data_IF_584616656923
#
_entry.id   IF_584616656923
#
_cell.length_a   1.000
_cell.length_b   1.000
_cell.length_c   1.000
_cell.angle_alpha   90.00
_cell.angle_beta   90.00
_cell.angle_gamma   90.00
#
_symmetry.space_group_name_H-M   'P 1'
#
loop_
_entity.id
_entity.type
_entity.pdbx_description
1 polymer ?
#
# COMPACT_ATOMS: atom_id res chain seq x y z
N UNK A 1 35.37 4.73 4.21
CA UNK A 1 35.19 3.78 3.42
C UNK A 1 35.43 2.52 4.26
N UNK A 2 34.34 1.70 4.97
CA UNK A 2 35.07 0.31 5.26
C UNK A 2 35.36 -0.59 4.77
N UNK A 3 36.37 -1.52 5.64
CA UNK A 3 37.22 -2.10 4.70
C UNK A 3 35.83 -3.53 4.33
N UNK A 4 35.01 -3.85 4.10
CA UNK A 4 34.18 -4.34 3.58
C UNK A 4 33.75 -4.32 2.38
N UNK A 5 33.35 -2.93 2.24
CA UNK A 5 33.23 -2.23 1.16
C UNK A 5 34.33 -2.43 -0.07
N UNK A 6 35.42 -2.33 0.36
CA UNK A 6 36.48 -2.63 -0.66
C UNK A 6 36.74 -3.82 -1.40
N UNK A 7 36.58 -4.42 -0.88
CA UNK A 7 36.61 -6.11 -0.93
C UNK A 7 35.13 -6.57 -1.46
N UNK A 8 33.54 -5.88 -1.22
CA UNK A 8 32.40 -5.51 -2.16
C UNK A 8 32.81 -5.77 -3.46
N UNK A 9 33.48 -4.00 -3.88
CA UNK A 9 33.62 -3.03 -5.15
C UNK A 9 34.45 -4.21 -5.77
N UNK A 10 35.83 -4.82 -5.22
CA UNK A 10 36.94 -5.63 -5.61
C UNK A 10 36.27 -6.92 -5.71
N UNK A 11 35.70 -7.35 -5.78
CA UNK A 11 34.77 -8.75 -5.90
C UNK A 11 34.07 -8.84 -7.19
N UNK A 12 33.39 -7.78 -6.95
CA UNK A 12 32.25 -7.06 -8.22
C UNK A 12 32.77 -6.64 -9.25
N UNK A 13 33.89 -6.04 -9.46
CA UNK A 13 34.68 -5.90 -11.01
C UNK A 13 35.35 -7.23 -11.25
N UNK A 14 35.96 -8.04 -10.32
CA UNK A 14 36.15 -9.18 -10.59
C UNK A 14 35.14 -10.22 -11.30
N UNK A 15 34.27 -10.30 -10.74
CA UNK A 15 32.80 -11.00 -11.57
C UNK A 15 32.62 -10.37 -12.77
N UNK A 16 32.83 -9.06 -12.89
CA UNK A 16 32.14 -8.06 -13.94
C UNK A 16 32.78 -8.98 -15.44
N UNK A 17 34.13 -8.66 -14.82
CA UNK A 17 35.39 -9.07 -16.54
C UNK A 17 35.21 -10.47 -16.72
N UNK A 18 34.36 -11.54 -15.80
CA UNK A 18 34.39 -13.08 -16.23
C UNK A 18 32.73 -13.18 -16.70
N UNK A 19 31.63 -11.94 -16.57
CA UNK A 19 30.90 -12.83 -17.31
C UNK A 19 30.81 -11.95 -18.45
N UNK A 20 31.88 -11.63 -19.77
CA UNK A 20 31.88 -11.54 -20.95
C UNK A 20 32.09 -12.45 -21.61
N UNK A 21 32.56 -13.30 -21.60
CA UNK A 21 32.24 -14.74 -22.51
C UNK A 21 31.05 -15.59 -22.71
N UNK A 22 30.25 -15.94 -23.62
CA UNK A 22 29.46 -16.63 -24.12
C UNK A 22 29.71 -18.36 -23.25
N UNK A 23 30.93 -18.38 -23.52
CA UNK A 23 31.16 -20.08 -23.31
C UNK A 23 30.91 -20.10 -21.42
N UNK A 24 30.66 -21.20 -20.76
CA UNK A 24 30.77 -21.17 -19.43
C UNK A 24 32.04 -21.30 -19.01
N UNK A 25 32.38 -22.34 -19.81
CA UNK A 25 33.79 -23.03 -19.12
C UNK A 25 35.21 -21.92 -19.12
N UNK A 26 35.01 -20.60 -20.41
CA UNK A 26 36.16 -19.87 -20.72
C UNK A 26 35.67 -18.63 -19.51
N UNK A 27 34.80 -18.53 -19.00
CA UNK A 27 34.31 -17.45 -18.65
C UNK A 27 34.69 -17.86 -16.68
N UNK A 28 34.22 -19.52 -16.15
CA UNK A 28 35.02 -19.79 -14.93
C UNK A 28 36.56 -20.15 -15.15
N UNK A 29 37.12 -20.62 -16.14
CA UNK A 29 38.69 -19.91 -15.77
C UNK A 29 39.32 -18.56 -15.87
N UNK A 30 38.49 -17.47 -16.52
CA UNK A 30 38.61 -16.29 -16.51
C UNK A 30 38.71 -15.79 -15.04
N UNK A 31 37.95 -15.98 -14.26
CA UNK A 31 37.24 -15.94 -12.92
C UNK A 31 38.03 -16.94 -11.79
N UNK A 32 38.39 -17.93 -11.97
CA UNK A 32 39.55 -18.68 -11.36
C UNK A 32 40.71 -17.61 -11.25
N UNK A 33 41.27 -17.27 -12.83
CA UNK A 33 42.46 -16.88 -13.00
C UNK A 33 42.19 -15.38 -12.51
N UNK A 34 41.29 -14.95 -12.46
CA UNK A 34 41.16 -13.33 -11.71
C UNK A 34 41.42 -13.56 -10.43
N UNK A 35 41.17 -14.56 -9.58
CA UNK A 35 41.28 -14.95 -8.08
C UNK A 35 42.68 -15.31 -7.99
N UNK A 36 43.29 -16.08 -8.50
CA UNK A 36 44.93 -16.13 -8.48
C UNK A 36 45.62 -15.05 -8.95
N UNK A 37 45.74 -14.46 -10.00
CA UNK A 37 46.34 -13.29 -9.99
C UNK A 37 46.12 -12.38 -8.69
N UNK A 38 45.07 -12.37 -8.09
CA UNK A 38 44.85 -11.60 -6.87
C UNK A 38 44.70 -11.99 -5.55
N UNK A 39 45.96 -13.58 -5.66
CA UNK A 39 46.39 -13.39 -4.11
C UNK A 39 45.44 -14.42 -3.54
N UNK A 40 44.54 -14.87 -3.78
CA UNK A 40 43.57 -15.89 -3.58
C UNK A 40 43.02 -15.63 -1.58
N UNK A 41 42.96 -14.27 -1.10
CA UNK A 41 42.70 -13.86 0.04
C UNK A 41 41.01 -14.30 0.27
N UNK A 42 40.72 -15.67 1.07
CA UNK A 42 39.39 -15.83 1.53
C UNK A 42 38.83 -17.08 0.96
N UNK A 43 39.64 -17.92 -0.31
CA UNK A 43 39.03 -19.10 -0.76
C UNK A 43 39.99 -20.26 -0.93
N UNK A 44 39.72 -21.36 -0.95
CA UNK A 44 40.85 -22.66 -0.20
C UNK A 44 41.56 -22.71 -1.73
N UNK A 45 42.64 -22.09 -1.84
CA UNK A 45 43.21 -22.02 -2.93
C UNK A 45 43.80 -23.63 -3.29
N UNK A 46 44.13 -24.28 -2.29
CA UNK A 46 44.84 -25.53 -2.49
C UNK A 46 44.09 -26.45 -2.85
N UNK A 47 42.07 -26.26 -2.94
CA UNK A 47 41.89 -27.33 -3.07
C UNK A 47 41.01 -26.92 -4.66
N UNK A 48 41.45 -25.82 -5.52
CA UNK A 48 40.92 -25.76 -6.35
C UNK A 48 41.97 -26.22 -7.61
N UNK A 49 43.01 -26.47 -7.06
CA UNK A 49 43.81 -27.57 -7.97
C UNK A 49 42.92 -28.91 -7.85
N UNK A 50 42.77 -28.93 -6.92
CA UNK A 50 42.17 -30.68 -6.29
C UNK A 50 40.69 -31.25 -6.85
N UNK A 51 40.00 -30.12 -7.22
CA UNK A 51 38.15 -30.06 -7.37
C UNK A 51 37.79 -29.13 -8.23
N UNK A 52 38.60 -29.20 -9.33
CA UNK A 52 37.83 -27.53 -9.93
C UNK A 52 36.50 -27.77 -10.68
N UNK A 53 35.65 -28.88 -10.73
CA UNK A 53 34.44 -28.93 -10.83
C UNK A 53 33.11 -28.28 -9.86
N UNK A 54 34.17 -28.45 -8.76
CA UNK A 54 33.28 -28.29 -7.44
C UNK A 54 32.97 -26.70 -7.45
N UNK A 55 33.90 -26.03 -7.90
CA UNK A 55 33.72 -24.34 -8.40
C UNK A 55 33.06 -24.11 -9.52
N UNK A 56 33.26 -25.14 -10.30
CA UNK A 56 32.20 -24.61 -11.65
C UNK A 56 31.01 -24.88 -11.02
N UNK A 57 30.27 -25.72 -10.56
CA UNK A 57 29.13 -25.88 -9.67
C UNK A 57 28.59 -24.68 -8.91
N UNK A 58 29.36 -24.23 -8.42
CA UNK A 58 29.36 -23.26 -7.37
C UNK A 58 29.36 -21.82 -8.15
N UNK A 59 29.87 -21.65 -8.94
CA UNK A 59 29.78 -20.33 -10.08
C UNK A 59 28.40 -20.63 -11.05
N UNK A 60 28.45 -21.52 -11.76
CA UNK A 60 26.77 -21.88 -12.35
C UNK A 60 25.54 -21.62 -11.44
N UNK A 61 25.53 -22.73 -10.32
CA UNK A 61 24.47 -22.71 -9.56
C UNK A 61 24.24 -20.57 -9.04
N UNK A 62 25.41 -19.94 -8.83
CA UNK A 62 25.18 -18.35 -7.65
C UNK A 62 24.95 -17.26 -9.10
N UNK A 63 25.70 -17.86 -10.33
CA UNK A 63 25.82 -16.30 -11.33
C UNK A 63 25.30 -16.77 -12.84
N UNK A 64 25.51 -17.74 -13.05
CA UNK A 64 24.86 -17.70 -15.00
C UNK A 64 23.89 -18.50 -15.21
N UNK A 65 23.39 -19.45 -14.17
CA UNK A 65 21.88 -20.05 -14.65
C UNK A 65 20.83 -19.40 -13.67
N UNK A 66 20.90 -18.72 -13.03
CA UNK A 66 20.33 -17.32 -12.94
C UNK A 66 19.75 -16.01 -13.50
N UNK A 67 20.76 -15.66 -14.31
CA UNK A 67 20.56 -14.48 -14.80
C UNK A 67 20.22 -14.68 -16.37
N UNK A 68 21.10 -16.01 -16.95
CA UNK A 68 20.63 -15.84 -18.32
C UNK A 68 18.89 -16.47 -18.45
N UNK A 69 19.08 -17.65 -17.28
CA UNK A 69 17.53 -17.80 -17.82
C UNK A 69 16.14 -16.97 -17.36
N UNK A 70 16.65 -16.06 -16.41
CA UNK A 70 15.39 -15.20 -16.36
C UNK A 70 15.54 -14.39 -17.42
N UNK A 71 16.74 -14.17 -17.71
CA UNK A 71 16.51 -13.05 -19.07
C UNK A 71 16.29 -13.45 -20.18
N UNK A 72 16.56 -14.66 -20.23
CA UNK A 72 15.66 -15.02 -21.78
C UNK A 72 14.28 -15.37 -21.46
N UNK A 73 13.48 -15.90 -20.40
CA UNK A 73 12.46 -15.81 -20.02
C UNK A 73 11.67 -14.57 -19.79
N UNK A 74 12.08 -13.50 -19.72
CA UNK A 74 11.55 -12.16 -19.42
C UNK A 74 10.98 -11.83 -20.89
N UNK A 75 11.75 -12.05 -21.72
CA UNK A 75 10.72 -11.46 -23.36
C UNK A 75 9.49 -12.19 -22.92
N UNK A 76 9.42 -14.06 -23.42
CA UNK A 76 8.65 -14.50 -23.21
C UNK A 76 7.31 -14.06 -22.33
N UNK A 77 7.90 -13.48 -20.99
CA UNK A 77 6.52 -13.62 -19.70
C UNK A 77 6.29 -12.22 -19.99
N UNK A 78 6.91 -11.61 -20.24
CA UNK A 78 6.06 -9.68 -20.50
C UNK A 78 5.64 -9.62 -21.98
N UNK A 79 5.38 -10.98 -22.77
CA UNK A 79 4.61 -10.85 -23.84
C UNK A 79 3.21 -11.96 -23.46
N UNK A 80 3.08 -13.17 -22.72
CA UNK A 80 1.86 -13.47 -22.13
C UNK A 80 1.36 -12.03 -21.10
N UNK A 81 2.39 -11.67 -20.33
CA UNK A 81 1.89 -10.32 -19.64
C UNK A 81 0.90 -9.53 -20.12
N UNK A 82 1.37 -8.62 -21.51
CA UNK A 82 1.12 -7.82 -22.44
C UNK A 82 -0.10 -8.45 -23.91
N UNK A 83 -0.36 -9.86 -23.36
CA UNK A 83 -1.55 -10.63 -23.97
C UNK A 83 -3.12 -9.44 -24.43
N UNK A 84 -3.41 -9.46 -25.32
CA UNK A 84 -4.81 -8.47 -25.67
C UNK A 84 -6.17 -8.70 -25.70
N UNK A 85 -5.62 -10.43 -25.85
CA UNK A 85 -7.02 -11.45 -25.73
C UNK A 85 -7.04 -12.75 -24.97
N UNK A 86 -7.60 -13.32 -24.45
CA UNK A 86 -7.90 -14.51 -24.27
C UNK A 86 -7.13 -15.65 -25.08
N UNK A 87 -7.15 -15.67 -26.52
CA UNK A 87 -6.68 -16.35 -27.32
C UNK A 87 -5.43 -15.97 -27.66
N UNK A 88 -5.18 -14.64 -27.31
CA UNK A 88 -3.46 -14.13 -27.78
C UNK A 88 -2.58 -14.67 -26.27
N UNK A 89 -3.21 -14.97 -25.23
CA UNK A 89 -2.71 -15.25 -24.26
C UNK A 89 -2.50 -16.46 -23.89
N UNK A 90 -3.48 -17.17 -24.35
CA UNK A 90 -2.91 -19.09 -24.42
C UNK A 90 -2.14 -19.34 -25.37
N UNK A 91 -2.18 -18.37 -26.85
CA UNK A 91 -1.08 -19.05 -27.69
C UNK A 91 0.38 -18.13 -26.87
N UNK A 92 0.19 -17.41 -26.55
CA UNK A 92 1.76 -17.00 -25.38
C UNK A 92 2.19 -17.63 -24.62
N UNK A 93 1.50 -18.50 -24.04
CA UNK A 93 1.44 -19.25 -22.96
C UNK A 93 2.46 -20.45 -23.71
N UNK A 94 1.60 -20.92 -24.34
CA UNK A 94 1.75 -22.25 -24.92
C UNK A 94 3.21 -22.53 -25.83
N UNK A 95 3.83 -21.04 -26.24
CA UNK A 95 5.03 -20.63 -26.95
C UNK A 95 6.20 -20.97 -25.91
N UNK A 96 5.25 -20.16 -24.64
CA UNK A 96 6.73 -20.14 -23.44
C UNK A 96 6.90 -21.38 -23.07
N UNK A 97 5.51 -22.27 -22.85
CA UNK A 97 5.84 -23.48 -22.08
C UNK A 97 6.76 -24.67 -23.85
N UNK A 98 6.96 -24.24 -24.91
CA UNK A 98 7.91 -25.46 -26.03
C UNK A 98 9.14 -24.58 -25.78
N UNK A 99 9.00 -23.43 -25.57
CA UNK A 99 10.76 -22.74 -25.58
C UNK A 99 11.50 -22.59 -23.94
N UNK A 100 10.62 -23.02 -22.46
CA UNK A 100 10.89 -23.51 -21.42
C UNK A 100 10.91 -24.77 -21.01
N UNK A 101 10.51 -26.20 -21.59
CA UNK A 101 10.08 -26.95 -21.28
C UNK A 101 10.59 -27.45 -19.70
N UNK A 102 12.04 -27.16 -19.56
CA UNK A 102 13.04 -27.64 -18.07
C UNK A 102 12.42 -26.73 -16.83
N UNK A 103 11.29 -25.69 -17.09
CA UNK A 103 10.81 -24.56 -16.09
C UNK A 103 9.30 -25.47 -15.94
N UNK A 104 9.03 -26.61 -15.19
CA UNK A 104 8.65 -27.33 -14.70
C UNK A 104 7.47 -26.86 -13.56
N UNK A 105 8.59 -26.17 -12.53
CA UNK A 105 7.68 -25.81 -10.89
C UNK A 105 7.37 -24.35 -11.39
N UNK A 106 8.13 -23.84 -11.83
CA UNK A 106 7.47 -21.97 -12.43
C UNK A 106 6.46 -22.43 -13.44
N UNK A 107 6.17 -23.36 -14.26
CA UNK A 107 4.89 -23.41 -15.32
C UNK A 107 4.06 -23.79 -14.60
N UNK A 108 4.29 -24.75 -13.49
CA UNK A 108 3.30 -25.23 -13.09
C UNK A 108 2.62 -24.15 -11.97
N UNK A 109 3.52 -22.89 -11.25
CA UNK A 109 2.89 -22.37 -10.14
C UNK A 109 2.28 -21.21 -10.85
N UNK A 110 2.80 -20.68 -12.17
CA UNK A 110 1.84 -19.57 -13.35
C UNK A 110 0.55 -20.67 -13.52
N UNK A 111 0.26 -21.68 -13.89
CA UNK A 111 -0.89 -22.36 -14.42
C UNK A 111 -1.87 -22.44 -13.32
N UNK A 112 -1.60 -22.46 -12.11
CA UNK A 112 -2.50 -22.79 -10.61
C UNK A 112 -2.83 -21.61 -10.33
N UNK A 113 -1.61 -20.54 -10.51
CA UNK A 113 -2.40 -19.50 -9.79
C UNK A 113 -2.58 -18.71 -10.51
N UNK A 114 -2.25 -18.36 -11.66
CA UNK A 114 -2.87 -17.40 -12.63
C UNK A 114 -3.69 -17.86 -13.64
N UNK A 115 -3.39 -19.01 -14.45
CA UNK A 115 -4.11 -19.46 -15.52
C UNK A 115 -5.46 -19.91 -15.24
N UNK A 116 -6.06 -19.94 -14.12
CA UNK A 116 -7.41 -20.05 -13.95
C UNK A 116 -8.57 -19.33 -14.73
N UNK A 117 -9.59 -19.85 -15.21
CA UNK A 117 -10.72 -19.27 -15.99
C UNK A 117 -10.93 -17.99 -15.44
N UNK A 118 -11.09 -17.82 -13.84
CA UNK A 118 -12.01 -17.04 -13.04
C UNK A 118 -10.67 -15.51 -13.22
N UNK A 119 -9.38 -16.14 -13.29
CA UNK A 119 -8.69 -14.68 -13.30
C UNK A 119 -7.82 -14.82 -14.69
N UNK A 120 -7.84 -15.36 -15.59
CA UNK A 120 -7.94 -15.34 -16.65
C UNK A 120 -8.42 -13.82 -17.80
N UNK A 121 -9.71 -13.86 -17.50
CA UNK A 121 -10.25 -12.57 -18.08
C UNK A 121 -9.74 -11.53 -17.09
N UNK A 122 -9.55 -11.12 -15.61
CA UNK A 122 -8.92 -10.47 -15.41
C UNK A 122 -7.10 -10.09 -15.59
N UNK A 123 -6.73 -10.93 -16.11
CA UNK A 123 -5.20 -10.36 -16.38
C UNK A 123 -5.55 -9.64 -17.75
N UNK A 124 -6.54 -9.80 -18.91
CA UNK A 124 -6.67 -8.98 -20.35
C UNK A 124 -7.27 -7.99 -19.85
N UNK A 125 -8.40 -7.71 -18.69
CA UNK A 125 -8.80 -6.75 -18.35
C UNK A 125 -7.70 -5.82 -17.68
N UNK A 126 -6.62 -5.91 -16.91
CA UNK A 126 -5.87 -5.17 -16.17
C UNK A 126 -4.72 -4.56 -17.28
N UNK A 127 -4.80 -4.42 -18.31
CA UNK A 127 -3.83 -4.00 -19.46
C UNK A 127 -4.82 -3.23 -20.57
N UNK A 128 -5.89 -3.28 -20.36
CA UNK A 128 -6.62 -2.21 -21.53
C UNK A 128 -6.14 -0.87 -20.96
N UNK A 129 -5.64 0.37 -22.07
CA UNK A 129 -5.08 1.55 -21.53
C UNK A 129 -6.45 2.29 -20.60
N UNK A 130 -7.30 1.80 -20.98
CA UNK A 130 -8.61 2.28 -19.93
C UNK A 130 -8.58 1.95 -18.44
N UNK A 131 -7.89 0.94 -18.18
CA UNK A 131 -7.97 0.25 -17.04
C UNK A 131 -6.02 1.14 -16.21
N UNK A 132 -4.99 1.59 -17.16
CA UNK A 132 -3.75 1.83 -16.72
C UNK A 132 -3.67 3.35 -16.06
N UNK A 133 -4.96 3.61 -15.49
CA UNK A 133 -4.86 4.65 -14.42
C UNK A 133 -4.48 4.95 -13.33
N UNK A 134 -3.49 3.60 -12.99
CA UNK A 134 -2.72 3.10 -12.41
C UNK A 134 -1.79 2.28 -12.83
N UNK A 135 -0.88 2.62 -12.86
CA UNK A 135 0.16 1.53 -13.20
C UNK A 135 1.05 1.31 -11.83
N UNK A 136 0.31 0.09 -10.97
CA UNK A 136 0.16 -0.02 -9.80
C UNK A 136 1.57 -0.58 -9.76
N UNK A 137 1.91 -1.40 -10.70
CA UNK A 137 3.51 -2.27 -10.47
C UNK A 137 4.27 -0.49 -10.44
N UNK A 138 4.89 0.27 -10.83
CA UNK A 138 5.64 1.31 -11.08
C UNK A 138 5.40 1.76 -9.45
N UNK A 139 4.00 2.18 -8.57
CA UNK A 139 3.74 2.27 -7.62
C UNK A 139 4.08 1.24 -6.70
N UNK A 140 4.03 0.27 -6.63
CA UNK A 140 3.86 -0.24 -5.70
C UNK A 140 5.76 -1.05 -5.68
N UNK A 141 6.15 -0.93 -6.43
CA UNK A 141 7.76 -1.02 -6.61
C UNK A 141 8.11 0.08 -6.18
N UNK A 142 7.88 1.33 -6.50
CA UNK A 142 8.22 2.49 -5.81
C UNK A 142 8.77 2.52 -4.69
N UNK A 143 7.30 2.18 -3.68
CA UNK A 143 6.51 1.92 -2.55
C UNK A 143 7.59 0.65 -1.91
N UNK A 144 7.81 -0.22 -2.73
CA UNK A 144 8.56 -1.01 -2.27
C UNK A 144 9.81 -0.27 -1.99
N UNK A 145 10.47 0.10 -2.98
CA UNK A 145 12.47 0.79 -2.71
C UNK A 145 12.09 1.71 -1.81
N UNK A 146 11.13 2.40 -1.79
CA UNK A 146 11.45 3.65 -0.29
C UNK A 146 11.42 2.77 0.77
N UNK A 147 10.60 2.20 1.12
CA UNK A 147 10.35 0.70 2.41
C UNK A 147 11.77 0.21 2.46
N UNK A 148 12.41 -0.34 1.32
CA UNK A 148 13.59 -1.08 1.57
C UNK A 148 15.05 -0.09 1.82
N UNK A 149 14.71 1.02 1.17
CA UNK A 149 15.71 2.10 1.49
C UNK A 149 15.55 2.93 2.35
N UNK A 150 14.72 3.58 2.89
CA UNK A 150 14.28 4.48 4.30
C UNK A 150 14.07 4.03 5.19
N UNK A 151 13.73 2.85 5.29
CA UNK A 151 12.86 2.39 6.50
C UNK A 151 13.68 0.97 7.02
N UNK A 152 14.15 0.26 6.04
CA UNK A 152 14.19 -0.91 6.37
C UNK A 152 15.93 -1.12 5.97
N UNK A 153 16.84 -0.27 5.70
CA UNK A 153 17.64 -0.12 5.69
C UNK A 153 18.73 -1.01 4.67
N UNK A 154 18.09 -1.70 3.57
CA UNK A 154 18.10 -2.73 3.15
C UNK A 154 18.16 -4.71 3.72
N UNK A 155 17.97 -4.21 5.34
CA UNK A 155 18.26 -5.52 6.05
C UNK A 155 17.07 -6.61 4.95
N UNK A 156 18.03 -7.98 4.93
CA UNK A 156 16.98 -8.98 4.37
C UNK A 156 16.58 -9.95 5.24
N UNK A 157 16.35 -10.02 6.61
CA UNK A 157 16.03 -10.99 7.43
C UNK A 157 15.01 -9.84 8.47
N UNK A 158 14.16 -9.55 8.01
CA UNK A 158 13.37 -8.79 8.60
C UNK A 158 12.06 -10.08 8.99
N UNK A 159 11.90 -10.46 10.31
CA UNK A 159 10.56 -11.05 10.40
C UNK A 159 9.13 -10.25 10.25
N UNK A 160 8.15 -11.15 10.28
CA UNK A 160 7.09 -10.33 9.69
C UNK A 160 6.42 -9.81 10.83
N UNK A 161 6.34 -10.14 12.39
CA UNK A 161 6.30 -8.74 13.00
C UNK A 161 7.25 -7.80 13.16
N UNK A 162 8.61 -8.02 13.41
CA UNK A 162 9.76 -6.38 12.93
C UNK A 162 8.64 -5.39 11.45
N UNK A 163 8.38 -6.51 10.59
CA UNK A 163 7.51 -5.72 9.74
C UNK A 163 6.85 -4.74 9.97
N UNK A 164 5.77 -5.03 10.43
CA UNK A 164 4.39 -5.13 10.82
C UNK A 164 4.11 -3.81 11.73
N UNK A 165 5.27 -4.03 12.54
CA UNK A 165 5.33 -2.61 13.65
C UNK A 165 6.02 -1.50 13.10
N UNK A 166 6.93 -1.58 12.15
CA UNK A 166 7.24 -0.96 10.98
C UNK A 166 6.27 -0.06 10.43
N UNK A 167 5.94 -0.72 9.87
CA UNK A 167 4.78 0.06 9.34
C UNK A 167 3.65 0.66 9.86
N UNK A 168 3.46 -0.02 10.97
CA UNK A 168 2.24 0.39 12.20
C UNK A 168 3.02 1.72 12.62
N UNK A 169 4.19 1.92 12.76
CA UNK A 169 4.61 2.84 13.43
C UNK A 169 5.43 4.02 11.85
N UNK A 170 6.49 3.70 12.13
CA UNK A 170 7.70 4.84 11.38
C UNK A 170 6.75 5.11 9.93
N UNK A 171 6.62 3.83 9.30
CA UNK A 171 5.81 3.99 7.64
C UNK A 171 4.92 5.22 7.84
N UNK A 172 3.36 5.02 8.79
CA UNK A 172 2.25 5.25 9.02
C UNK A 172 2.05 6.90 9.58
N UNK A 173 3.43 7.11 10.70
CA UNK A 173 3.48 8.47 10.99
C UNK A 173 4.16 9.15 9.77
N UNK A 174 5.05 8.88 9.03
CA UNK A 174 5.66 9.74 7.89
C UNK A 174 4.29 9.84 6.32
N UNK A 175 3.68 9.16 6.61
CA UNK A 175 3.07 8.88 5.39
C UNK A 175 1.61 9.92 5.64
N UNK A 176 0.79 10.07 7.39
CA UNK A 176 -0.14 10.88 7.40
C UNK A 176 0.69 12.58 7.70
N UNK A 177 1.83 12.22 8.24
CA UNK A 177 2.50 13.39 7.84
C UNK A 177 2.71 14.37 6.30
N UNK A 178 3.21 13.03 5.53
CA UNK A 178 3.37 13.52 4.18
C UNK A 178 1.87 13.95 3.35
N UNK A 179 0.73 13.42 4.07
CA UNK A 179 -0.81 13.51 3.22
C UNK A 179 -0.94 14.59 3.70
N UNK A 180 -0.98 14.67 5.25
CA UNK A 180 -1.08 15.80 5.99
C UNK A 180 -0.68 17.55 4.91
N UNK A 181 0.74 17.40 5.19
CA UNK A 181 1.32 18.27 4.64
C UNK A 181 0.73 18.74 2.97
N UNK A 182 0.51 17.91 2.16
CA UNK A 182 0.22 17.72 0.92
C UNK A 182 -1.66 18.30 0.42
N UNK A 183 -2.34 17.96 1.52
CA UNK A 183 -3.46 18.06 1.52
C UNK A 183 -3.88 19.84 1.49
N UNK A 184 -2.83 20.19 2.46
CA UNK A 184 -2.66 21.82 3.53
C UNK A 184 -2.12 22.96 2.39
N UNK A 185 -1.36 22.13 1.50
CA UNK A 185 -0.43 23.15 0.72
C UNK A 185 0.62 23.46 1.05
N UNK A 186 1.18 22.74 2.56
CA UNK A 186 1.98 22.60 3.10
C UNK A 186 3.35 22.37 2.25
N UNK A 187 3.21 21.52 1.37
CA UNK A 187 4.15 20.45 0.74
C UNK A 187 3.92 20.50 -0.81
N UNK A 188 4.45 20.67 -1.73
CA UNK A 188 3.79 20.46 -3.44
C UNK A 188 4.28 19.04 -3.81
N UNK A 189 3.42 19.06 -4.45
CA UNK A 189 3.13 17.18 -4.91
C UNK A 189 4.20 17.06 -6.57
N UNK A 190 4.99 16.31 -5.81
CA UNK A 190 6.49 16.05 -7.02
C UNK A 190 5.85 15.27 -8.01
N UNK A 191 5.07 15.74 -9.58
CA UNK A 191 4.90 15.24 -10.09
C UNK A 191 6.04 14.87 -11.26
N UNK A 192 5.94 13.31 -11.73
CA UNK A 192 6.73 13.06 -12.66
C UNK A 192 6.78 14.23 -14.16
N UNK A 193 7.81 13.82 -14.83
CA UNK A 193 7.52 14.47 -16.17
C UNK A 193 6.17 14.16 -16.83
N UNK A 194 6.05 13.05 -16.71
CA UNK A 194 4.40 12.29 -17.56
C UNK A 194 3.62 12.74 -16.88
N UNK A 195 3.11 12.92 -15.42
CA UNK A 195 2.24 13.67 -14.97
C UNK A 195 1.97 15.24 -14.86
N UNK A 196 2.78 15.62 -15.10
CA UNK A 196 2.85 17.10 -15.36
C UNK A 196 2.34 17.73 -16.77
N UNK A 197 3.08 17.05 -17.91
CA UNK A 197 2.32 16.83 -19.32
C UNK A 197 1.19 16.38 -19.00
N UNK A 198 0.75 15.37 -18.27
CA UNK A 198 -0.69 14.99 -18.44
C UNK A 198 -1.51 15.68 -17.93
N UNK A 199 -1.26 15.95 -16.23
CA UNK A 199 -2.08 17.51 -15.73
C UNK A 199 -2.02 18.49 -16.61
N UNK A 200 -0.69 19.24 -17.21
CA UNK A 200 -1.07 20.28 -18.41
C UNK A 200 -2.16 20.32 -19.28
N UNK A 201 -2.36 18.66 -20.17
CA UNK A 201 -3.34 18.41 -20.93
C UNK A 201 -4.65 18.53 -19.85
N UNK A 202 -4.77 18.10 -19.18
CA UNK A 202 -6.15 17.85 -17.67
C UNK A 202 -6.72 19.74 -18.11
N UNK A 203 -5.57 20.64 -17.58
CA UNK A 203 -5.57 21.66 -17.18
C UNK A 203 -6.15 22.40 -18.47
N UNK A 204 -5.76 21.88 -19.80
CA UNK A 204 -6.18 22.75 -21.20
C UNK A 204 -7.55 22.49 -21.42
N UNK A 205 -7.83 21.61 -20.91
CA UNK A 205 -9.30 21.46 -21.34
C UNK A 205 -10.03 22.31 -20.82
N UNK A 206 -10.93 22.60 -21.53
CA UNK A 206 -12.57 23.85 -21.03
C UNK A 206 -13.08 22.97 -20.17
N UNK A 207 -13.24 23.41 -19.21
CA UNK A 207 -14.61 23.19 -18.23
C UNK A 207 -15.40 22.24 -18.70
N UNK A 208 -16.73 22.53 -19.75
CA UNK A 208 -17.42 21.88 -20.36
C UNK A 208 -17.51 20.68 -20.93
N UNK A 209 -16.14 20.88 -21.77
CA UNK A 209 -15.81 19.48 -22.09
C UNK A 209 -15.00 18.48 -21.32
N UNK A 210 -15.00 18.96 -19.86
CA UNK A 210 -14.01 17.82 -19.01
C UNK A 210 -15.52 17.60 -17.94
N UNK A 211 -16.51 18.40 -17.90
CA UNK A 211 -17.77 18.07 -17.55
C UNK A 211 -19.05 16.65 -17.80
N UNK A 212 -18.69 17.17 -19.22
CA UNK A 212 -19.40 16.18 -20.32
C UNK A 212 -18.68 14.72 -20.28
N UNK A 213 -17.09 15.20 -20.19
CA UNK A 213 -16.51 13.12 -20.53
C UNK A 213 -16.55 12.70 -19.16
N UNK A 214 -16.67 13.44 -17.65
CA UNK A 214 -16.79 12.82 -16.36
C UNK A 214 -18.56 12.42 -16.81
N UNK A 215 -19.45 12.99 -16.90
CA UNK A 215 -20.97 12.64 -17.11
C UNK A 215 -21.38 11.38 -18.33
N UNK A 216 -20.78 11.47 -19.77
CA UNK A 216 -20.87 10.65 -20.04
C UNK A 216 -19.58 8.49 -20.00
N UNK A 217 -18.42 9.18 -18.66
CA UNK A 217 -17.97 8.02 -18.25
C UNK A 217 -19.04 7.24 -17.18
N UNK A 218 -19.64 8.48 -16.12
CA UNK A 218 -20.31 7.84 -15.21
C UNK A 218 -21.61 7.60 -15.41
N UNK A 219 -22.08 7.56 -16.92
CA UNK A 219 -23.20 7.03 -17.36
C UNK A 219 -22.59 5.32 -17.97
N UNK A 220 -21.31 5.40 -19.00
CA UNK A 220 -21.31 3.94 -19.43
C UNK A 220 -20.98 3.09 -18.09
N UNK A 221 -20.53 3.94 -17.37
CA UNK A 221 -20.10 2.85 -15.65
C UNK A 221 -21.41 2.20 -15.49
N UNK A 222 -22.53 3.49 -14.68
CA UNK A 222 -23.60 3.10 -14.63
C UNK A 222 -24.39 1.41 -15.91
N UNK A 223 -23.92 1.79 -16.96
CA UNK A 223 -24.44 0.60 -17.83
C UNK A 223 -23.91 -0.27 -17.99
N UNK A 224 -22.58 -0.55 -17.68
CA UNK A 224 -21.54 -1.36 -18.02
C UNK A 224 -21.89 -2.31 -16.49
N UNK A 225 -22.62 -1.73 -15.27
CA UNK A 225 -22.69 -2.74 -14.19
C UNK A 225 -23.89 -3.45 -14.41
N UNK A 226 -24.17 -4.66 -14.26
CA UNK A 226 -25.43 -5.51 -14.51
C UNK A 226 -26.11 -5.31 -13.51
N UNK A 227 -27.32 -5.11 -14.37
CA UNK A 227 -29.02 -4.63 -13.25
C UNK A 227 -29.14 -5.54 -11.66
N UNK A 228 -28.46 -6.68 -11.86
CA UNK A 228 -28.73 -7.46 -10.37
C UNK A 228 -27.28 -6.48 -9.52
N UNK A 229 -26.13 -6.57 -9.86
CA UNK A 229 -25.45 -6.21 -9.05
C UNK A 229 -25.71 -4.41 -8.60
N UNK A 230 -26.47 -3.53 -9.20
CA UNK A 230 -26.80 -2.37 -9.38
C UNK A 230 -27.73 -2.10 -8.36
N UNK A 231 -28.49 -3.31 -8.07
CA UNK A 231 -29.42 -3.54 -6.62
C UNK A 231 -28.98 -4.15 -5.66
N UNK A 232 -28.05 -4.73 -5.98
CA UNK A 232 -27.47 -4.89 -4.57
C UNK A 232 -26.34 -3.83 -3.82
N UNK A 233 -25.79 -2.84 -4.75
CA UNK A 233 -25.33 -1.46 -4.23
C UNK A 233 -26.39 -0.93 -3.50
N UNK A 234 -26.94 -0.75 -4.26
CA UNK A 234 -28.93 0.20 -3.87
C UNK A 234 -28.83 -0.82 -2.55
N UNK A 235 -29.38 -1.54 -2.53
CA UNK A 235 -29.70 -2.41 -0.71
C UNK A 235 -28.68 -2.21 0.25
N UNK A 236 -27.03 -2.52 -0.09
CA UNK A 236 -25.90 -2.18 0.74
C UNK A 236 -26.32 -0.78 1.27
N UNK A 237 -26.14 0.32 0.30
CA UNK A 237 -25.92 1.12 0.37
C UNK A 237 -27.47 1.78 1.71
N UNK A 238 -28.64 1.73 1.17
CA UNK A 238 -29.84 1.85 2.35
C UNK A 238 -29.73 1.35 3.44
N UNK A 239 -29.15 -0.27 3.82
CA UNK A 239 -28.70 -0.90 4.98
C UNK A 239 -27.76 0.28 5.72
N UNK A 240 -26.39 0.84 4.41
CA UNK A 240 -25.68 1.92 5.34
C UNK A 240 -26.55 2.36 5.61
N UNK A 241 -27.31 3.14 4.95
CA UNK A 241 -27.93 4.41 5.91
C UNK A 241 -28.91 4.27 6.72
N UNK A 242 -29.35 3.74 7.15
CA UNK A 242 -30.55 2.55 8.44
C UNK A 242 -29.35 2.06 9.28
N UNK A 243 -28.55 1.65 9.03
CA UNK A 243 -27.29 1.65 10.29
C UNK A 243 -26.93 3.42 10.57
N UNK A 244 -26.32 4.08 9.77
CA UNK A 244 -26.06 4.91 10.35
C UNK A 244 -26.88 5.88 11.38
N UNK A 245 -27.99 5.69 10.80
CA UNK A 245 -29.73 6.46 11.59
C UNK A 245 -29.74 5.87 12.66
N UNK A 246 -29.67 4.80 13.03
CA UNK A 246 -30.00 3.94 13.92
C UNK A 246 -28.67 3.80 15.17
N UNK A 247 -27.08 4.55 14.37
CA UNK A 247 -26.16 4.54 15.32
C UNK A 247 -26.26 6.45 16.31
N UNK A 248 -26.96 7.01 15.33
CA UNK A 248 -26.96 8.79 15.36
C UNK A 248 -28.60 8.80 16.75
N UNK A 249 -29.42 7.78 16.35
CA UNK A 249 -30.19 7.27 17.48
C UNK A 249 -29.66 6.79 18.61
N UNK A 250 -29.02 6.08 18.83
CA UNK A 250 -28.62 5.56 19.91
C UNK A 250 -27.20 6.66 20.55
N UNK A 251 -26.68 7.36 19.90
CA UNK A 251 -25.97 8.40 20.46
C UNK A 251 -26.47 9.30 20.91
N UNK A 252 -27.58 9.64 20.39
CA UNK A 252 -28.97 10.62 20.67
C UNK A 252 -29.51 10.32 21.98
N UNK A 253 -29.86 9.26 22.34
CA UNK A 253 -30.55 8.50 23.56
C UNK A 253 -29.00 8.57 24.56
N UNK A 254 -28.26 8.43 24.42
CA UNK A 254 -26.96 7.76 25.57
C UNK A 254 -26.55 9.44 26.11
N UNK A 255 -27.02 10.59 24.92
CA UNK A 255 -26.14 11.74 25.22
C UNK A 255 -27.32 12.07 25.83
N UNK A 256 -28.75 12.07 25.83
CA UNK A 256 -30.05 12.44 26.47
C UNK A 256 -30.07 11.55 28.14
N UNK A 257 -29.93 10.60 28.73
CA UNK A 257 -29.24 10.12 29.43
C UNK A 257 -28.12 10.14 30.38
N UNK A 258 -27.12 10.44 29.71
CA UNK A 258 -26.09 11.66 29.97
C UNK A 258 -26.32 12.90 30.80
N UNK A 259 -27.25 13.60 29.94
CA UNK A 259 -27.43 15.16 30.18
C UNK A 259 -28.83 14.95 31.44
N UNK A 260 -29.72 13.59 31.41
CA UNK A 260 -30.88 13.65 32.57
C UNK A 260 -29.91 13.41 34.00
N UNK A 261 -28.48 12.37 33.78
CA UNK A 261 -27.95 12.55 34.88
C UNK A 261 -26.82 13.32 35.79
N UNK A 262 -26.70 14.13 34.65
CA UNK A 262 -25.46 15.65 35.06
C UNK A 262 -26.97 16.46 35.72
N UNK A 263 -28.28 16.40 35.09
CA UNK A 263 -29.10 17.33 35.73
C UNK A 263 -29.71 16.83 37.04
N UNK A 264 -29.64 15.39 36.97
CA UNK A 264 -29.68 14.83 38.63
C UNK A 264 -29.00 15.08 39.57
N UNK A 265 -27.93 15.07 39.38
CA UNK A 265 -26.69 15.36 40.42
C UNK A 265 -26.61 17.00 40.75
N UNK A 266 -26.63 17.54 39.63
CA UNK A 266 -26.96 19.26 40.09
C UNK A 266 -27.95 19.68 41.10
N UNK A 267 -29.47 18.84 40.86
CA UNK A 267 -30.73 19.07 41.73
C UNK A 267 -30.33 18.34 43.23
N UNK A 268 -29.35 17.66 43.38
CA UNK A 268 -29.17 16.76 44.64
C UNK A 268 -28.22 17.24 45.07
N UNK A 269 -27.17 18.26 44.37
CA UNK A 269 -25.99 19.05 44.78
C UNK A 269 -27.07 20.52 45.69
N UNK A 270 -28.20 20.79 44.70
CA UNK A 270 -28.43 21.74 45.33
C UNK A 270 -29.39 22.34 46.49
N UNK A 271 -30.43 20.77 46.75
CA UNK A 271 -31.00 20.43 47.66
C UNK A 271 -29.79 20.27 48.90
N UNK A 272 -28.91 19.53 48.69
CA UNK A 272 -28.03 19.09 50.00
C UNK A 272 -27.35 20.77 50.84
N UNK A 273 -27.32 21.68 49.56
CA UNK A 273 -26.75 23.24 50.03
C UNK A 273 -28.12 23.74 50.84
N UNK A 274 -28.80 23.53 50.32
CA UNK A 274 -30.62 24.12 50.92
C UNK A 274 -30.66 23.38 52.64
N UNK A 275 -30.36 21.81 52.51
CA UNK A 275 -30.63 21.38 53.95
C UNK A 275 -29.11 21.68 54.67
N UNK A 276 -28.78 21.73 54.18
CA UNK A 276 -27.21 22.05 55.27
C UNK A 276 -27.49 23.67 56.17
N UNK A 277 -27.99 24.32 55.05
CA UNK A 277 -28.31 25.80 55.49
C UNK A 277 -29.78 26.19 56.28
N UNK A 278 -30.72 25.18 55.91
CA UNK A 278 -32.05 25.35 57.01
C UNK A 278 -31.74 25.58 58.60
N UNK A 279 -30.92 25.41 59.16
CA UNK A 279 -30.19 25.46 60.40
C UNK A 279 -29.75 27.01 60.72
N UNK A 280 -29.69 27.53 60.07
CA UNK A 280 -29.68 29.12 59.86
C UNK A 280 -30.35 30.14 59.29
N UNK A 281 -30.96 31.36 59.42
CA UNK A 281 -32.01 32.20 58.97
C UNK A 281 -31.66 32.39 58.02
N UNK A 282 -32.45 32.15 56.79
CA UNK A 282 -32.04 32.32 55.32
C UNK A 282 -32.07 33.96 54.77
N UNK A 283 -31.39 34.37 54.58
CA UNK A 283 -31.82 36.07 53.87
C UNK A 283 -31.69 35.99 52.25
N UNK A 284 -32.28 37.08 52.08
CA UNK A 284 -33.02 37.01 50.55
C UNK A 284 -31.85 36.95 49.60
N UNK A 285 -30.58 37.28 49.68
CA UNK A 285 -29.38 37.26 49.25
C UNK A 285 -28.88 36.02 48.18
N UNK A 286 -29.20 35.42 49.43
CA UNK A 286 -28.86 33.81 49.31
C UNK A 286 -29.66 32.81 48.33
N UNK A 287 -30.97 33.45 47.81
CA UNK A 287 -32.15 32.99 47.37
C UNK A 287 -31.99 32.90 45.51
N UNK A 288 -31.56 34.43 45.78
CA UNK A 288 -31.02 35.07 44.74
C UNK A 288 -30.01 34.39 44.02
N UNK A 289 -29.22 34.22 44.97
CA UNK A 289 -27.45 33.18 44.13
C UNK A 289 -28.18 31.82 44.03
N UNK A 290 -29.50 31.00 44.89
CA UNK A 290 -29.98 29.64 43.97
C UNK A 290 -30.60 29.83 42.86
N UNK A 291 -31.47 31.30 42.48
CA UNK A 291 -32.42 31.04 41.73
C UNK A 291 -31.13 31.40 40.33
N UNK A 292 -29.80 32.23 40.26
CA UNK A 292 -28.74 32.56 39.37
C UNK A 292 -27.97 31.10 38.94
N UNK A 293 -27.69 30.50 40.18
CA UNK A 293 -27.57 29.12 39.92
C UNK A 293 -28.45 28.22 39.02
N UNK A 294 -29.20 27.95 39.37
CA UNK A 294 -30.10 27.17 38.37
C UNK A 294 -30.59 27.59 37.31
N UNK A 295 -30.59 28.84 36.17
CA UNK A 295 -30.81 29.74 35.11
C UNK A 295 -29.19 29.63 34.43
N UNK A 296 -28.42 29.23 35.45
CA UNK A 296 -27.18 29.32 34.71
C UNK A 296 -27.31 28.06 33.81
N UNK A 297 -27.12 26.70 34.87
CA UNK A 297 -27.53 25.50 34.60
C UNK A 297 -28.58 25.02 33.67
N UNK A 298 -30.03 25.77 33.74
CA UNK A 298 -30.99 25.66 32.61
C UNK A 298 -30.51 26.28 30.90
N UNK A 299 -29.57 26.82 31.02
CA UNK A 299 -28.73 27.75 29.93
C UNK A 299 -28.06 26.80 29.39
N UNK A 300 -27.25 25.91 30.29
CA UNK A 300 -26.02 24.58 29.84
C UNK A 300 -26.92 23.76 28.73
N UNK A 301 -28.17 22.95 29.58
CA UNK A 301 -28.91 22.21 29.24
C UNK A 301 -29.44 22.36 28.12
N UNK A 302 -29.77 23.40 27.90
CA UNK A 302 -30.67 24.30 26.39
C UNK A 302 -29.44 24.19 25.73
N UNK A 303 -28.17 24.58 25.96
CA UNK A 303 -27.43 24.06 24.66
C UNK A 303 -26.52 22.96 24.09
N UNK A 304 -26.85 21.93 25.38
CA UNK A 304 -26.57 21.01 24.56
C UNK A 304 -27.42 20.08 23.63
N UNK A 305 -28.87 20.23 24.11
CA UNK A 305 -29.94 20.16 23.24
C UNK A 305 -29.76 20.47 21.96
N UNK A 306 -29.41 21.83 21.56
CA UNK A 306 -29.31 22.35 20.58
C UNK A 306 -27.85 21.55 19.77
N UNK A 307 -27.15 21.06 20.19
CA UNK A 307 -26.03 20.11 19.88
C UNK A 307 -26.60 19.04 19.01
N UNK A 308 -26.96 18.20 20.07
CA UNK A 308 -27.73 16.90 19.44
C UNK A 308 -28.76 16.84 18.47
N UNK A 309 -29.23 17.85 18.24
CA UNK A 309 -30.56 18.00 17.20
C UNK A 309 -29.94 18.32 15.39
N UNK A 310 -28.34 18.34 15.28
CA UNK A 310 -27.93 18.88 14.19
C UNK A 310 -27.45 17.90 13.34
#
# INVERSE_FOLDING_TARGET
MLYDDVRTVAYRQKTQGSRKSHDVGVSVKIWLDLIVQGGGKGMFMDQVAEFPEHFVFAWCTKFQLRQNTCTAMRGPLNAIRRASSEVELQLKWNTFQNLFPFATKMTSYLKRQWMVPQKLVKWVLYLRENYQLTNTYNLVESWHKTLKRQHLGYERDLRADDLVCLLQGVVDVDFRTTHFKITHGLQPIVLSQYDKANKAKAMALAFGVASNMVSEEAEQFKNSISPHLRLQLQKHRAEAQERERSEREVANALAFEAGETKALVIAETILHEIRARKKRKCNLQYMQTVVAGLERTLLEVRGLNTVAAG
#
